data_IF_621829187371
#
_entry.id   IF_621829187371
#
_cell.length_a   1.000
_cell.length_b   1.000
_cell.length_c   1.000
_cell.angle_alpha   90.00
_cell.angle_beta   90.00
_cell.angle_gamma   90.00
#
_symmetry.space_group_name_H-M   'P 1'
#
loop_
_entity.id
_entity.type
_entity.pdbx_description
1 polymer ?
#
# COMPACT_ATOMS: atom_id res chain seq x y z
N UNK A 1 2.60 4.91 -17.30
CA UNK A 1 1.64 4.31 -17.85
C UNK A 1 1.91 2.36 -18.08
N UNK A 2 2.80 2.19 -18.78
CA UNK A 2 3.01 0.93 -18.90
C UNK A 2 3.77 -0.04 -17.80
N UNK A 3 4.25 0.41 -16.86
CA UNK A 3 4.73 0.08 -15.53
C UNK A 3 3.17 -0.44 -14.72
N UNK A 4 2.09 0.86 -14.27
CA UNK A 4 0.85 0.98 -13.94
C UNK A 4 0.12 -0.37 -14.90
N UNK A 5 0.16 -0.72 -16.18
CA UNK A 5 -0.13 -1.76 -16.46
C UNK A 5 0.33 -2.70 -16.73
N UNK A 6 1.52 -2.98 -15.80
CA UNK A 6 1.91 -4.48 -15.99
C UNK A 6 2.33 -4.99 -17.23
N UNK A 7 2.88 -3.81 -18.03
CA UNK A 7 3.71 -4.65 -19.47
C UNK A 7 4.98 -4.57 -19.08
N UNK A 8 5.39 -3.39 -17.88
CA UNK A 8 6.68 -3.42 -17.71
C UNK A 8 6.98 -3.99 -16.28
N UNK A 9 7.66 -4.50 -16.36
CA UNK A 9 7.94 -5.25 -14.82
C UNK A 9 9.56 -5.19 -14.31
N UNK A 10 9.99 -5.39 -13.24
CA UNK A 10 11.10 -5.65 -12.37
C UNK A 10 12.36 -4.85 -12.81
N UNK A 11 11.77 -3.46 -12.86
CA UNK A 11 12.64 -2.23 -12.93
C UNK A 11 13.58 -2.54 -12.06
N UNK A 12 14.93 -2.34 -12.14
CA UNK A 12 15.29 -1.73 -10.84
C UNK A 12 15.85 -0.31 -10.56
N UNK A 13 15.57 0.56 -11.83
CA UNK A 13 15.97 1.97 -11.77
C UNK A 13 15.03 2.81 -12.61
N UNK A 14 14.34 3.80 -12.54
CA UNK A 14 13.71 4.44 -13.37
C UNK A 14 14.55 5.13 -14.23
N UNK A 15 14.41 5.41 -15.55
CA UNK A 15 15.40 5.56 -16.68
C UNK A 15 15.56 6.78 -16.43
N UNK A 16 17.10 7.42 -16.70
CA UNK A 16 17.49 8.71 -16.12
C UNK A 16 16.66 9.66 -16.77
N UNK A 17 16.08 9.65 -17.99
CA UNK A 17 15.58 10.65 -19.07
C UNK A 17 14.39 10.92 -18.71
N UNK A 18 13.91 9.54 -17.53
CA UNK A 18 12.33 9.85 -17.15
C UNK A 18 12.18 10.66 -15.78
N UNK A 19 13.47 10.60 -15.31
CA UNK A 19 13.64 11.55 -13.69
C UNK A 19 12.61 12.29 -13.48
N UNK A 20 12.92 13.10 -14.14
CA UNK A 20 12.52 14.63 -13.98
C UNK A 20 10.68 14.35 -14.19
N UNK A 21 10.40 13.80 -15.41
CA UNK A 21 8.86 13.41 -15.40
C UNK A 21 7.97 12.33 -14.36
N UNK A 22 8.67 11.89 -13.86
CA UNK A 22 8.31 11.24 -12.93
C UNK A 22 8.56 11.92 -11.38
N UNK A 23 9.21 12.60 -11.20
CA UNK A 23 9.37 13.78 -10.31
C UNK A 23 7.90 14.99 -10.93
N UNK A 24 7.80 15.19 -11.91
CA UNK A 24 6.69 16.12 -12.05
C UNK A 24 5.55 15.36 -11.71
N UNK A 25 5.29 14.37 -11.97
CA UNK A 25 4.17 13.62 -11.77
C UNK A 25 3.75 13.45 -10.62
N UNK A 26 4.57 12.87 -9.57
CA UNK A 26 4.33 12.72 -8.59
C UNK A 26 3.54 13.75 -7.50
N UNK A 27 4.04 14.78 -8.14
CA UNK A 27 4.01 15.94 -7.47
C UNK A 27 2.63 16.60 -8.12
N UNK A 28 2.14 16.43 -9.08
CA UNK A 28 1.25 17.02 -9.73
C UNK A 28 0.17 16.55 -9.40
N UNK A 29 -1.12 17.80 -9.97
CA UNK A 29 -2.15 17.45 -9.42
C UNK A 29 -2.92 15.93 -10.02
N UNK A 30 -2.20 15.93 -11.08
CA UNK A 30 -2.54 14.17 -11.88
C UNK A 30 -2.48 13.26 -11.30
N UNK A 31 -1.36 13.23 -10.14
CA UNK A 31 -0.97 12.02 -9.40
C UNK A 31 -2.10 11.95 -8.37
N UNK A 32 -2.41 13.17 -7.69
CA UNK A 32 -3.44 12.92 -6.65
C UNK A 32 -5.09 12.94 -7.65
N UNK A 33 -5.35 13.04 -8.60
CA UNK A 33 -6.70 12.60 -9.08
C UNK A 33 -6.64 11.02 -9.88
N UNK A 34 -5.50 10.45 -10.08
CA UNK A 34 -5.30 9.15 -10.63
C UNK A 34 -5.49 8.13 -9.11
N UNK A 35 -5.12 8.78 -8.25
CA UNK A 35 -5.16 8.09 -6.70
C UNK A 35 -6.45 8.09 -6.21
N UNK A 36 -7.07 9.86 -6.51
CA UNK A 36 -8.53 9.85 -6.23
C UNK A 36 -9.36 9.07 -6.78
N UNK A 37 -9.41 8.84 -7.93
CA UNK A 37 -10.52 7.80 -8.97
C UNK A 37 -10.00 6.58 -8.30
N UNK A 38 -9.01 6.20 -7.99
CA UNK A 38 -8.79 4.65 -7.90
C UNK A 38 -9.47 4.15 -6.41
N UNK A 39 -9.42 5.37 -5.04
CA UNK A 39 -10.24 5.02 -4.02
C UNK A 39 -11.47 5.24 -4.23
N UNK A 40 -12.15 6.10 -4.99
CA UNK A 40 -13.43 6.60 -5.32
C UNK A 40 -14.16 5.38 -6.26
N UNK A 41 -13.60 4.43 -7.22
CA UNK A 41 -13.86 2.99 -7.30
C UNK A 41 -14.08 2.07 -5.88
N UNK A 42 -13.31 2.13 -5.07
CA UNK A 42 -13.31 1.20 -3.58
C UNK A 42 -15.02 1.26 -3.15
N UNK A 43 -15.13 2.80 -3.13
CA UNK A 43 -16.69 3.32 -2.11
C UNK A 43 -17.67 2.80 -3.73
N UNK A 44 -17.48 3.39 -4.66
CA UNK A 44 -18.22 2.72 -5.49
C UNK A 44 -18.84 0.89 -5.51
N UNK A 45 -17.47 0.15 -5.70
CA UNK A 45 -17.27 -1.13 -5.73
C UNK A 45 -18.14 -1.33 -4.46
N UNK A 46 -17.63 -0.65 -2.54
CA UNK A 46 -18.28 -1.26 -1.24
C UNK A 46 -19.89 -1.01 -1.35
N UNK A 47 -20.26 0.28 -1.98
CA UNK A 47 -21.85 0.41 -2.28
C UNK A 47 -22.72 -0.37 -3.43
N UNK A 48 -22.04 -0.81 -4.29
CA UNK A 48 -22.72 -1.71 -5.31
C UNK A 48 -22.78 -2.94 -5.16
N UNK A 49 -21.84 -3.56 -4.95
CA UNK A 49 -21.51 -5.02 -5.42
C UNK A 49 -20.81 -5.73 -3.64
N UNK A 50 -20.41 -4.92 -3.21
CA UNK A 50 -20.25 -5.50 -1.52
C UNK A 50 -21.74 -6.28 -0.64
N UNK A 51 -22.03 -7.40 -0.27
CA UNK A 51 -22.92 -7.51 0.24
C UNK A 51 -22.48 -7.92 1.76
N UNK A 52 -22.17 -6.97 2.23
CA UNK A 52 -21.56 -6.75 3.86
C UNK A 52 -22.26 -7.55 4.92
N UNK A 53 -22.26 -8.28 5.97
CA UNK A 53 -22.37 -9.32 6.79
C UNK A 53 -23.06 -8.81 8.33
N UNK A 54 -22.01 -7.46 8.15
CA UNK A 54 -21.84 -6.88 9.37
C UNK A 54 -21.68 -7.34 10.74
N UNK A 55 -20.72 -8.69 10.90
CA UNK A 55 -20.59 -9.44 12.11
C UNK A 55 -19.13 -9.04 12.53
N UNK A 56 -19.01 -8.23 11.94
CA UNK A 56 -17.35 -7.91 12.55
C UNK A 56 -15.99 -8.61 11.71
N UNK A 57 -16.43 -9.27 10.58
CA UNK A 57 -15.36 -9.91 9.79
C UNK A 57 -15.41 -9.42 8.35
N UNK A 58 -16.09 -8.30 8.13
CA UNK A 58 -16.07 -7.91 7.09
C UNK A 58 -14.87 -6.74 7.25
N UNK A 59 -13.74 -7.08 5.79
CA UNK A 59 -12.61 -6.79 5.93
C UNK A 59 -12.07 -6.27 4.71
N UNK A 60 -11.10 -5.10 5.24
CA UNK A 60 -10.54 -4.31 3.34
C UNK A 60 -8.80 -4.24 4.18
N UNK A 61 -8.07 -4.76 3.29
CA UNK A 61 -7.08 -4.55 3.32
C UNK A 61 -6.18 -3.34 2.62
N UNK A 62 -5.10 -3.21 3.43
CA UNK A 62 -3.98 -1.99 2.23
C UNK A 62 -2.63 -2.24 2.79
N UNK A 63 -1.64 -1.73 1.30
CA UNK A 63 -0.34 -1.68 1.94
C UNK A 63 -0.11 -0.26 2.45
N UNK A 64 0.93 -0.17 3.16
CA UNK A 64 1.21 1.08 4.05
C UNK A 64 2.24 2.15 3.25
N UNK A 65 3.53 1.63 2.77
CA UNK A 65 4.25 2.88 1.99
C UNK A 65 3.56 2.83 0.44
N UNK A 66 3.67 4.12 0.15
CA UNK A 66 2.66 5.30 -1.55
C UNK A 66 1.46 4.22 -1.02
N UNK A 67 0.43 3.64 -0.32
CA UNK A 67 -1.02 3.62 0.11
C UNK A 67 -1.69 4.47 1.16
N UNK A 68 -0.77 4.19 2.37
CA UNK A 68 -0.84 5.25 3.42
C UNK A 68 0.29 6.02 3.67
N UNK A 69 1.51 5.94 3.55
CA UNK A 69 2.20 6.63 4.04
C UNK A 69 3.50 6.79 2.89
N UNK A 70 3.24 8.02 2.34
CA UNK A 70 4.20 8.57 1.07
C UNK A 70 5.75 8.34 1.36
N UNK A 71 6.27 7.82 0.57
CA UNK A 71 7.57 7.92 0.31
C UNK A 71 8.22 8.52 -0.46
N UNK A 72 7.11 9.48 -1.14
CA UNK A 72 8.03 10.69 -2.07
C UNK A 72 9.06 10.97 -1.58
N UNK A 73 9.16 11.89 -0.27
CA UNK A 73 10.23 12.75 0.34
C UNK A 73 11.35 12.08 0.28
N UNK A 74 11.76 10.51 0.50
CA UNK A 74 12.81 9.91 0.60
C UNK A 74 12.85 9.59 -0.80
N UNK A 75 12.32 9.45 -2.18
CA UNK A 75 12.42 9.03 -3.18
C UNK A 75 12.80 10.45 -4.23
N UNK A 76 12.48 11.74 -3.30
CA UNK A 76 13.07 13.04 -4.17
C UNK A 76 14.57 12.95 -3.98
N UNK A 77 15.01 12.99 -2.55
CA UNK A 77 16.17 12.65 -3.14
C UNK A 77 17.01 11.88 -3.49
N UNK A 78 16.36 10.41 -3.96
CA UNK A 78 16.82 9.27 -4.93
C UNK A 78 16.66 9.22 -6.53
N UNK A 79 16.65 10.41 -6.91
CA UNK A 79 16.32 11.18 -8.39
C UNK A 79 14.82 10.37 -8.77
N UNK A 80 13.72 10.19 -7.62
CA UNK A 80 12.53 9.92 -8.14
C UNK A 80 12.29 8.30 -8.49
N UNK A 81 13.79 7.49 -8.10
CA UNK A 81 13.78 5.81 -8.45
C UNK A 81 14.94 5.71 -9.87
N UNK A 82 15.29 6.97 -9.90
CA UNK A 82 16.51 6.70 -10.43
C UNK A 82 17.88 6.13 -10.28
N UNK A 83 17.43 6.52 -8.93
CA UNK A 83 18.65 5.81 -8.15
C UNK A 83 18.65 4.22 -7.63
N UNK A 84 19.52 3.36 -7.69
CA UNK A 84 19.40 1.72 -6.96
C UNK A 84 18.94 1.84 -5.63
N UNK A 85 17.80 1.42 -5.12
CA UNK A 85 17.29 1.40 -3.54
C UNK A 85 18.50 0.92 -2.74
N UNK A 86 18.74 1.92 -1.44
CA UNK A 86 19.16 1.12 -0.47
C UNK A 86 18.70 1.09 0.72
N UNK A 87 18.18 -0.21 0.68
CA UNK A 87 17.46 -0.52 1.77
C UNK A 87 17.27 -0.02 3.16
N UNK A 88 19.04 0.01 3.63
CA UNK A 88 18.81 0.35 4.80
C UNK A 88 19.13 1.86 4.87
N UNK A 89 19.28 2.59 3.71
CA UNK A 89 19.18 4.24 4.10
C UNK A 89 17.59 4.35 4.11
N UNK A 90 16.55 3.64 3.39
CA UNK A 90 15.10 3.93 3.38
C UNK A 90 14.46 3.12 4.74
N UNK A 91 15.03 2.21 5.45
CA UNK A 91 14.69 2.06 6.35
C UNK A 91 14.84 3.03 8.10
N UNK A 92 16.52 3.33 7.58
CA UNK A 92 16.85 4.47 8.52
C UNK A 92 15.91 5.88 7.89
N UNK A 93 15.79 6.17 7.00
CA UNK A 93 14.55 7.32 6.97
C UNK A 93 13.36 7.14 7.49
N UNK A 94 13.10 6.04 7.15
CA UNK A 94 10.97 5.31 7.75
C UNK A 94 11.53 5.57 9.17
N UNK A 95 12.42 4.94 9.89
CA UNK A 95 12.72 4.92 11.20
C UNK A 95 12.37 6.18 12.24
N UNK A 96 12.83 7.13 11.44
CA UNK A 96 12.71 8.82 11.84
C UNK A 96 10.81 9.19 12.14
N UNK A 97 9.97 8.46 11.39
CA UNK A 97 8.56 8.43 11.95
C UNK A 97 7.70 9.28 10.99
N UNK A 98 8.33 10.15 9.98
CA UNK A 98 7.89 11.27 9.34
C UNK A 98 7.27 10.84 8.15
N UNK A 99 6.89 9.91 7.44
CA UNK A 99 6.45 9.81 5.97
C UNK A 99 5.22 10.66 6.43
N UNK A 100 4.63 11.30 5.75
CA UNK A 100 2.94 12.42 5.63
C UNK A 100 1.60 11.48 5.25
N UNK A 101 1.03 11.66 5.20
CA UNK A 101 -0.52 10.85 5.26
C UNK A 101 -0.50 10.86 3.12
N UNK A 102 -1.21 9.83 3.22
CA UNK A 102 -1.57 10.29 1.65
C UNK A 102 -3.39 10.20 1.64
N UNK A 103 -3.53 11.55 1.67
CA UNK A 103 -4.81 12.16 1.93
C UNK A 103 -6.22 11.37 1.40
N UNK A 104 -5.81 10.85 -0.08
CA UNK A 104 -7.01 9.98 -0.49
C UNK A 104 -7.02 8.58 0.05
N UNK A 105 -6.33 8.22 0.66
CA UNK A 105 -6.40 6.98 1.10
C UNK A 105 -6.30 7.32 2.58
N UNK A 106 -6.47 8.27 3.40
CA UNK A 106 -6.92 8.33 5.02
C UNK A 106 -8.11 8.73 4.74
N UNK A 107 -9.03 9.34 3.71
CA UNK A 107 -10.51 9.24 3.39
C UNK A 107 -11.24 7.99 3.06
N UNK A 108 -10.37 7.34 2.58
CA UNK A 108 -10.96 5.77 2.32
C UNK A 108 -10.78 5.34 3.54
N UNK A 109 -9.64 5.45 3.73
CA UNK A 109 -10.09 4.35 5.00
C UNK A 109 -10.86 4.60 6.38
N UNK A 110 -10.78 6.00 6.92
CA UNK A 110 -11.83 6.08 7.89
C UNK A 110 -13.51 6.41 6.97
N UNK A 111 -13.74 6.41 5.81
CA UNK A 111 -14.99 6.31 5.02
C UNK A 111 -15.38 4.57 5.02
N UNK A 112 -14.09 3.38 5.03
CA UNK A 112 -14.58 2.17 5.11
C UNK A 112 -14.89 2.05 6.78
N UNK A 113 -14.04 2.50 7.38
CA UNK A 113 -14.12 2.16 9.13
C UNK A 113 -15.05 2.49 9.14
N UNK A 114 -15.84 3.83 9.04
CA UNK A 114 -17.29 4.32 9.87
C UNK A 114 -18.57 3.55 8.96
N UNK A 115 -18.35 2.52 8.35
CA UNK A 115 -18.95 1.87 7.73
C UNK A 115 -18.87 0.22 8.15
N UNK A 116 -17.99 0.14 9.09
CA UNK A 116 -17.49 -1.13 9.95
C UNK A 116 -16.86 -2.19 9.42
N UNK A 117 -16.16 -2.05 8.49
CA UNK A 117 -15.15 -2.62 7.94
C UNK A 117 -13.92 -2.55 8.97
N UNK A 118 -13.15 -3.49 9.10
CA UNK A 118 -12.18 -3.82 9.85
C UNK A 118 -11.10 -3.86 8.32
N UNK A 119 -9.99 -2.90 8.89
CA UNK A 119 -9.39 -2.20 8.51
C UNK A 119 -8.01 -3.42 8.70
N UNK A 120 -7.43 -4.12 7.48
CA UNK A 120 -6.02 -4.47 8.03
C UNK A 120 -5.06 -4.26 7.29
N UNK A 121 -3.73 -3.73 8.40
CA UNK A 121 -2.67 -3.09 7.74
C UNK A 121 -1.72 -4.59 6.93
N UNK A 122 -1.51 -4.99 6.32
CA UNK A 122 -0.20 -5.63 5.41
C UNK A 122 1.11 -5.29 4.61
N UNK A 123 2.10 -4.77 5.11
CA UNK A 123 3.33 -4.49 4.88
C UNK A 123 4.51 -4.99 5.00
N UNK A 124 5.44 -4.83 3.47
CA UNK A 124 7.00 -5.40 3.86
C UNK A 124 8.01 -4.86 4.42
N UNK A 125 7.51 -3.42 5.15
CA UNK A 125 8.15 -3.10 6.29
C UNK A 125 8.59 -4.38 7.20
N UNK A 126 9.97 -4.40 7.88
CA UNK A 126 10.36 -5.04 8.66
C UNK A 126 9.35 -4.90 10.18
N UNK A 127 9.78 -5.99 10.78
CA UNK A 127 9.16 -5.82 12.54
C UNK A 127 9.84 -5.28 13.61
N UNK A 128 11.14 -4.91 13.41
CA UNK A 128 11.45 -4.51 14.23
C UNK A 128 11.21 -2.22 13.93
N UNK A 129 10.55 -1.96 12.70
CA UNK A 129 10.21 -0.86 12.29
C UNK A 129 8.66 -0.76 13.02
N UNK A 130 7.86 -2.01 13.43
CA UNK A 130 6.80 -2.13 14.18
C UNK A 130 6.15 -0.41 14.99
N UNK A 131 7.35 -0.22 16.23
CA UNK A 131 6.39 1.16 17.15
C UNK A 131 6.64 2.54 15.99
N UNK A 132 7.85 2.48 15.61
CA UNK A 132 8.06 3.71 14.47
C UNK A 132 6.81 4.09 13.59
N UNK A 133 6.40 2.95 12.88
CA UNK A 133 5.57 2.21 11.55
C UNK A 133 4.18 3.41 12.48
N UNK A 134 3.60 2.45 13.64
CA UNK A 134 2.26 3.25 14.50
C UNK A 134 2.21 4.28 14.32
N UNK A 135 3.94 4.73 15.37
CA UNK A 135 3.60 5.79 15.61
C UNK A 135 3.14 7.26 14.43
N UNK A 136 3.82 6.33 13.29
CA UNK A 136 3.82 7.59 12.24
C UNK A 136 2.33 7.32 11.62
N UNK A 137 1.79 6.21 11.46
CA UNK A 137 0.66 6.22 11.09
C UNK A 137 -0.89 7.20 12.12
N UNK A 138 -0.40 7.06 13.57
CA UNK A 138 -1.36 7.35 14.19
C UNK A 138 -1.46 8.99 14.29
N UNK A 139 0.47 9.64 14.12
CA UNK A 139 -0.02 10.82 13.96
C UNK A 139 0.20 12.11 12.96
N UNK A 140 0.04 10.70 11.56
CA UNK A 140 -0.96 11.57 10.22
C UNK A 140 -2.32 11.08 9.89
N UNK A 141 -3.03 10.45 11.59
CA UNK A 141 -4.45 10.57 11.26
C UNK A 141 -5.03 9.17 11.26
N UNK A 142 -4.35 8.31 11.15
CA UNK A 142 -4.58 6.88 10.62
C UNK A 142 -5.04 6.18 12.21
N UNK A 143 -6.13 5.99 12.38
CA UNK A 143 -6.22 4.73 13.78
C UNK A 143 -7.19 4.01 13.50
N UNK A 144 -7.38 3.10 14.59
CA UNK A 144 -8.43 1.70 14.57
C UNK A 144 -8.53 1.36 13.82
N UNK A 145 -7.44 1.00 13.09
CA UNK A 145 -7.22 -0.51 11.80
C UNK A 145 -7.26 -2.01 13.03
N UNK A 146 -7.73 -2.84 12.39
CA UNK A 146 -8.30 -4.33 13.54
C UNK A 146 -6.59 -5.09 13.45
N UNK A 147 -5.48 -5.20 12.44
CA UNK A 147 -4.69 -5.93 12.63
C UNK A 147 -3.37 -5.05 11.80
N UNK A 148 -2.05 -5.57 12.57
CA UNK A 148 -1.05 -4.51 11.63
C UNK A 148 -0.39 -5.97 11.34
N UNK A 149 0.00 -6.02 10.15
CA UNK A 149 0.78 -7.31 9.50
C UNK A 149 2.73 -6.99 9.49
N UNK A 150 3.40 -6.99 9.59
CA UNK A 150 4.31 -6.59 9.24
C UNK A 150 5.90 -7.89 8.84
N UNK A 151 6.49 -7.62 8.26
CA UNK A 151 7.53 -9.08 7.67
C UNK A 151 8.24 -9.43 8.50
N UNK A 152 8.55 -10.47 9.54
CA UNK A 152 9.36 -11.02 10.35
C UNK A 152 11.10 -11.55 9.83
N UNK A 153 11.48 -11.62 9.86
CA UNK A 153 13.24 -12.29 9.78
C UNK A 153 12.59 -13.73 8.84
N UNK A 154 11.90 -14.43 9.41
CA UNK A 154 11.68 -15.87 8.51
C UNK A 154 10.92 -15.55 7.22
N UNK A 155 10.33 -14.50 6.98
CA UNK A 155 10.05 -14.55 5.36
C UNK A 155 10.81 -13.99 4.66
N UNK A 156 11.94 -13.44 5.36
CA UNK A 156 13.11 -11.85 4.08
C UNK A 156 13.04 -12.92 2.92
N UNK A 157 13.75 -14.12 3.03
CA UNK A 157 13.70 -15.03 1.48
C UNK A 157 12.09 -15.22 0.86
N UNK A 158 11.40 -14.84 1.65
CA UNK A 158 9.77 -15.35 0.35
C UNK A 158 9.84 -13.96 -0.25
N UNK A 159 9.28 -14.51 -1.35
CA UNK A 159 8.81 -13.45 -1.94
C UNK A 159 7.77 -12.16 -1.83
N UNK A 160 7.68 -10.91 -2.08
CA UNK A 160 6.33 -10.13 -1.35
C UNK A 160 5.26 -10.56 -1.92
N UNK A 161 4.55 -10.96 -2.90
CA UNK A 161 3.65 -11.67 -3.62
C UNK A 161 3.23 -12.74 -2.47
N UNK A 162 3.91 -13.46 -2.57
CA UNK A 162 3.78 -14.81 -1.38
C UNK A 162 3.44 -14.51 -0.32
N UNK A 163 4.24 -13.62 0.76
CA UNK A 163 4.53 -13.34 1.93
C UNK A 163 2.72 -12.53 1.75
N UNK A 164 2.93 -11.63 1.42
CA UNK A 164 1.40 -10.81 1.76
C UNK A 164 0.29 -11.89 1.38
N UNK A 165 0.18 -12.57 0.63
CA UNK A 165 -0.49 -14.06 0.11
C UNK A 165 -1.20 -14.76 1.49
N UNK A 166 0.06 -14.67 1.46
CA UNK A 166 0.24 -16.26 2.77
C UNK A 166 -0.73 -15.40 4.06
N UNK A 167 -0.40 -14.14 4.05
CA UNK A 167 -1.10 -13.23 5.18
C UNK A 167 -2.69 -13.36 5.30
N UNK A 168 -2.72 -13.03 4.04
CA UNK A 168 -4.38 -12.87 3.65
C UNK A 168 -4.94 -14.45 3.26
N UNK A 169 -4.02 -15.16 3.85
CA UNK A 169 -4.47 -16.84 3.21
C UNK A 169 -5.00 -16.85 5.23
N UNK A 170 -4.10 -16.29 5.90
CA UNK A 170 -4.65 -16.32 7.51
C UNK A 170 -5.09 -15.93 7.70
N UNK A 171 -5.81 -14.19 7.39
CA UNK A 171 -6.68 -13.69 7.87
C UNK A 171 -8.37 -14.01 7.35
N UNK A 172 -8.26 -15.09 5.99
CA UNK A 172 -9.13 -15.68 5.55
C UNK A 172 -9.52 -17.24 6.64
N UNK A 173 -8.92 -17.63 6.89
CA UNK A 173 -8.59 -18.85 7.88
C UNK A 173 -9.63 -18.44 9.08
N UNK A 174 -8.48 -17.76 9.62
CA UNK A 174 -9.52 -16.86 11.36
C UNK A 174 -11.01 -15.94 10.80
N UNK A 175 -11.26 -16.46 9.89
CA UNK A 175 -12.75 -15.94 9.66
C UNK A 175 -13.31 -14.66 8.48
N UNK A 176 -11.92 -14.03 8.69
CA UNK A 176 -12.55 -12.27 8.02
C UNK A 176 -12.64 -12.91 6.26
N UNK A 177 -13.36 -12.49 5.82
CA UNK A 177 -13.84 -12.11 4.45
C UNK A 177 -13.11 -10.68 3.76
N UNK A 178 -12.34 -10.50 3.07
CA UNK A 178 -11.59 -9.72 2.60
C UNK A 178 -12.17 -9.25 1.26
N UNK A 179 -12.78 -8.39 1.23
CA UNK A 179 -13.74 -7.45 0.06
C UNK A 179 -13.09 -6.78 -1.13
N UNK A 180 -11.72 -6.47 -0.24
CA UNK A 180 -11.16 -5.39 -0.86
C UNK A 180 -9.82 -5.45 -0.59
N UNK A 181 -8.45 -5.38 -1.56
CA UNK A 181 -7.31 -4.64 -1.25
C UNK A 181 -6.96 -3.82 -2.17
N UNK A 182 -6.70 -2.81 -1.45
CA UNK A 182 -5.51 -1.45 -1.92
C UNK A 182 -4.47 -1.72 -1.64
N UNK A 183 -3.69 -1.28 -2.69
CA UNK A 183 -1.58 -0.81 -2.48
C UNK A 183 -1.54 -0.69 -4.18
N UNK A 184 0.03 -0.02 -3.85
CA UNK A 184 0.46 0.79 -4.81
C UNK A 184 1.82 -0.29 -5.94
N UNK A 185 1.65 -1.41 -5.79
CA UNK A 185 2.07 -2.51 -6.21
C UNK A 185 1.37 -3.64 -6.62
N UNK A 186 1.69 -4.28 -7.97
CA UNK A 186 0.95 -5.41 -8.26
C UNK A 186 1.04 -6.55 -7.34
N UNK A 187 2.48 -6.93 -6.42
CA UNK A 187 2.60 -7.93 -5.59
C UNK A 187 1.86 -7.63 -4.17
N UNK A 188 1.13 -6.57 -4.12
CA UNK A 188 -0.28 -6.61 -3.57
C UNK A 188 -1.31 -7.40 -3.33
N UNK A 189 -1.93 -7.77 -4.51
CA UNK A 189 -2.83 -8.05 -4.83
C UNK A 189 -2.54 -9.56 -5.55
N UNK A 190 -1.42 -9.70 -6.44
CA UNK A 190 -1.16 -11.30 -6.99
C UNK A 190 -0.65 -12.18 -6.06
N UNK A 191 -0.94 -13.62 -6.46
CA UNK A 191 -1.32 -15.08 -5.53
C UNK A 191 -2.44 -15.32 -4.43
N UNK A 192 -2.99 -16.34 -5.33
CA UNK A 192 -4.50 -16.65 -4.23
C UNK A 192 -3.63 -16.92 -3.12
N UNK A 193 -5.22 -16.64 -2.32
CA UNK A 193 -6.35 -16.23 -2.15
C UNK A 193 -6.40 -14.91 -2.19
N UNK A 194 -6.74 -14.25 -3.66
CA UNK A 194 -6.78 -12.92 -4.13
C UNK A 194 -8.20 -12.63 -3.46
N UNK A 195 -8.01 -11.58 -2.99
CA UNK A 195 -9.90 -10.55 -2.09
C UNK A 195 -10.58 -10.78 -3.87
N UNK A 196 -11.90 -10.65 -3.08
CA UNK A 196 -12.87 -10.11 -4.31
C UNK A 196 -12.53 -9.12 -5.10
N UNK A 197 -11.99 -8.16 -4.86
CA UNK A 197 -11.39 -6.85 -5.94
C UNK A 197 -9.91 -6.24 -5.25
N UNK A 198 -9.24 -5.97 -5.97
CA UNK A 198 -7.64 -5.03 -5.84
C UNK A 198 -8.25 -4.09 -6.58
N UNK A 199 -7.76 -3.08 -6.04
CA UNK A 199 -7.25 -1.48 -6.13
C UNK A 199 -6.09 -1.17 -6.76
N UNK A 200 -5.75 -0.49 -7.44
CA UNK A 200 -4.20 -0.24 -7.68
C UNK A 200 -4.06 1.39 -7.82
N UNK A 201 -2.88 1.88 -6.77
CA UNK A 201 -2.63 3.29 -6.55
C UNK A 201 -1.12 3.32 -7.67
N UNK A 202 -1.17 4.54 -8.04
CA UNK A 202 -0.28 4.85 -8.98
C UNK A 202 1.17 4.90 -8.27
N UNK A 203 1.97 4.25 -8.60
CA UNK A 203 3.68 4.49 -8.16
C UNK A 203 4.26 3.88 -9.08
N UNK A 204 5.44 5.19 -9.86
CA UNK A 204 5.97 4.88 -11.09
C UNK A 204 7.35 5.01 -10.09
N UNK A 205 7.53 5.00 -9.38
CA UNK A 205 8.97 5.23 -8.48
C UNK A 205 9.74 4.18 -8.15
N UNK A 206 9.66 2.82 -8.44
CA UNK A 206 9.91 1.44 -8.16
C UNK A 206 8.81 0.41 -8.22
N UNK A 207 9.66 -0.99 -8.11
CA UNK A 207 8.69 -1.95 -8.50
C UNK A 207 9.30 -3.49 -7.70
N UNK A 208 8.28 -3.76 -7.16
CA UNK A 208 8.44 -5.12 -5.78
C UNK A 208 7.51 -6.07 -6.52
N UNK A 209 8.32 -7.15 -6.78
CA UNK A 209 7.65 -8.33 -7.16
C UNK A 209 7.41 -9.24 -5.96
#
# INVERSE_FOLDING_TARGET
MNVELHNIRDFEVVPEECTDYIGKYVRSIQYKVDSERATEECLVYLSTTCNLKKDGRDAWVFDIDDTLLSTIPYYKNNLYGGNKLNVSDLEDWMSKGKSPALEYSLQLFNDLKSRGIQIILISTRREYLRSVTIDNLVNVGYHGWAGLILRDSANELVSVAKYKSDARKQLIKNGYRIWGIVGDQYSSFEAPPSSTRGFKLPNPMYYVA
#
